data_IF_192756037588
#
_entry.id   IF_192756037588
#
_cell.length_a   1.000
_cell.length_b   1.000
_cell.length_c   1.000
_cell.angle_alpha   90.00
_cell.angle_beta   90.00
_cell.angle_gamma   90.00
#
_symmetry.space_group_name_H-M   'P 1'
#
loop_
_entity.id
_entity.type
_entity.pdbx_description
1 polymer ?
#
# COMPACT_ATOMS: atom_id res chain seq x y z
N UNK A 1 -32.49 5.86 24.00
CA UNK A 1 -32.82 6.69 23.21
C UNK A 1 -32.52 8.34 23.02
N UNK A 2 -33.08 8.66 23.96
CA UNK A 2 -33.16 10.12 24.63
C UNK A 2 -31.87 10.71 25.19
N UNK A 3 -31.73 9.67 25.84
CA UNK A 3 -30.60 9.58 26.86
C UNK A 3 -29.11 9.86 26.19
N UNK A 4 -28.81 8.85 24.99
CA UNK A 4 -27.63 9.20 24.47
C UNK A 4 -27.66 10.23 23.44
N UNK A 5 -28.96 11.20 23.48
CA UNK A 5 -29.25 12.48 22.59
C UNK A 5 -29.33 11.49 20.79
N UNK A 6 -29.57 10.37 20.45
CA UNK A 6 -30.02 9.82 19.46
C UNK A 6 -31.18 9.83 18.41
N UNK A 7 -32.48 10.90 19.54
CA UNK A 7 -33.92 10.89 19.10
C UNK A 7 -33.89 11.52 19.37
N UNK A 8 -34.80 12.76 19.14
CA UNK A 8 -35.46 13.83 19.64
C UNK A 8 -37.18 13.78 19.29
N UNK A 9 -37.87 15.02 19.79
CA UNK A 9 -39.59 14.20 19.49
C UNK A 9 -40.35 14.64 20.66
N UNK A 10 -41.47 14.74 20.77
CA UNK A 10 -42.84 14.04 21.68
C UNK A 10 -42.21 12.55 21.92
N UNK A 11 -42.78 12.28 22.45
CA UNK A 11 -42.97 10.95 23.50
C UNK A 11 -44.00 9.96 22.39
N UNK A 12 -45.08 10.67 21.65
CA UNK A 12 -45.86 10.14 20.64
C UNK A 12 -45.04 10.23 18.86
N UNK A 13 -44.16 11.13 18.64
CA UNK A 13 -43.46 11.28 17.50
C UNK A 13 -41.81 11.49 17.95
N UNK A 14 -41.48 10.49 18.48
CA UNK A 14 -39.85 10.54 18.59
C UNK A 14 -39.02 10.45 16.87
N UNK A 15 -38.02 11.26 16.73
CA UNK A 15 -37.79 11.00 15.41
C UNK A 15 -36.10 10.87 15.83
N UNK A 16 -35.37 10.17 15.49
CA UNK A 16 -33.99 9.56 15.12
C UNK A 16 -33.41 10.95 14.64
N UNK A 17 -32.21 11.36 15.00
CA UNK A 17 -31.04 12.44 14.72
C UNK A 17 -29.76 11.66 13.56
N UNK A 18 -29.21 12.46 12.97
CA UNK A 18 -28.24 12.13 11.78
C UNK A 18 -27.31 11.25 12.95
N UNK A 19 -26.89 11.46 13.95
CA UNK A 19 -25.66 10.49 14.64
C UNK A 19 -26.60 9.31 14.93
N UNK A 20 -27.46 9.17 15.29
CA UNK A 20 -28.68 8.21 15.72
C UNK A 20 -28.43 6.79 14.31
N UNK A 21 -28.88 7.79 13.22
CA UNK A 21 -28.60 6.82 12.13
C UNK A 21 -27.72 6.36 11.65
N UNK A 22 -26.78 7.05 11.58
CA UNK A 22 -24.89 6.93 11.32
C UNK A 22 -24.23 6.14 12.14
N UNK A 23 -24.83 5.52 13.40
CA UNK A 23 -24.10 4.95 14.48
C UNK A 23 -25.01 3.59 14.48
N UNK A 24 -26.65 3.79 14.64
CA UNK A 24 -27.31 2.44 14.75
C UNK A 24 -28.03 2.02 13.71
N UNK A 25 -28.33 2.84 12.43
CA UNK A 25 -29.22 1.96 11.23
C UNK A 25 -27.74 1.26 10.67
N UNK A 26 -28.23 0.07 9.99
CA UNK A 26 -27.74 -1.28 9.23
C UNK A 26 -27.13 -0.57 7.99
N UNK A 27 -27.63 -0.14 7.33
CA UNK A 27 -27.12 0.91 6.06
C UNK A 27 -27.50 2.28 6.08
N UNK A 28 -26.76 3.07 6.65
CA UNK A 28 -26.82 4.66 6.64
C UNK A 28 -26.71 5.25 5.28
N UNK A 29 -25.34 4.56 4.46
CA UNK A 29 -25.45 5.36 3.46
C UNK A 29 -26.78 4.99 2.29
N UNK A 30 -27.53 4.72 2.08
CA UNK A 30 -29.08 4.41 1.63
C UNK A 30 -30.03 6.02 2.25
N UNK A 31 -29.57 6.41 3.62
CA UNK A 31 -30.04 7.73 3.47
C UNK A 31 -28.97 9.06 3.26
N UNK A 32 -27.81 8.56 3.92
CA UNK A 32 -26.38 9.69 3.30
C UNK A 32 -26.06 9.16 2.41
N UNK A 33 -25.83 9.75 1.15
CA UNK A 33 -25.21 8.90 0.27
C UNK A 33 -23.45 9.03 0.63
N UNK A 34 -22.57 8.17 -0.01
CA UNK A 34 -21.12 7.69 0.62
C UNK A 34 -20.88 8.41 1.99
N UNK A 35 -21.58 7.92 3.29
CA UNK A 35 -21.36 7.08 4.05
C UNK A 35 -20.00 5.99 4.39
N UNK A 36 -19.41 6.01 3.74
CA UNK A 36 -18.30 4.82 3.55
C UNK A 36 -17.09 5.10 3.91
N UNK A 37 -15.86 4.27 3.91
CA UNK A 37 -14.81 4.27 3.89
C UNK A 37 -14.07 3.33 2.69
N UNK A 38 -13.94 3.68 1.48
CA UNK A 38 -13.92 3.52 0.47
C UNK A 38 -11.81 3.16 0.58
N UNK A 39 -11.33 1.94 0.34
CA UNK A 39 -9.86 1.56 0.71
C UNK A 39 -9.17 0.68 -1.54
N UNK A 40 -8.35 1.49 -1.85
CA UNK A 40 -7.76 1.44 -2.94
C UNK A 40 -6.58 0.84 -2.60
N UNK A 41 -6.27 -0.81 -3.14
CA UNK A 41 -4.66 -0.93 -2.44
C UNK A 41 -3.87 -1.43 -3.99
N UNK A 42 -3.07 -0.64 -4.38
CA UNK A 42 -2.41 -0.76 -5.23
C UNK A 42 -1.31 -1.73 -5.03
N UNK A 43 -0.86 -2.54 -6.39
CA UNK A 43 -0.20 -3.44 -6.09
C UNK A 43 1.42 -3.00 -6.77
N UNK A 44 1.27 -1.93 -7.42
CA UNK A 44 2.48 -1.08 -8.40
C UNK A 44 1.94 0.13 -8.49
N UNK A 45 3.25 1.09 -9.30
CA UNK A 45 3.25 2.36 -8.77
C UNK A 45 2.61 2.69 -10.07
N UNK A 46 1.79 1.98 -11.08
CA UNK A 46 1.40 2.44 -12.57
C UNK A 46 -0.16 2.46 -12.61
N UNK A 47 -0.88 1.93 -11.34
CA UNK A 47 -2.10 2.67 -10.95
C UNK A 47 -2.68 1.91 -11.61
N UNK A 48 -2.58 0.80 -12.52
CA UNK A 48 -3.22 -0.26 -13.78
C UNK A 48 -3.85 -1.68 -12.48
N UNK A 49 -2.85 -1.69 -11.33
CA UNK A 49 -3.25 -3.47 -10.74
C UNK A 49 -3.08 -2.72 -9.72
N UNK A 50 -4.92 -2.60 -8.53
CA UNK A 50 -5.24 -2.78 -7.61
C UNK A 50 -6.59 -3.44 -7.43
N UNK A 51 -6.94 -3.64 -6.22
CA UNK A 51 -8.02 -3.76 -5.46
C UNK A 51 -9.04 -2.93 -4.91
N UNK A 52 -10.25 -3.27 -4.73
CA UNK A 52 -11.07 -2.19 -4.16
C UNK A 52 -12.15 -2.67 -3.18
N UNK A 53 -11.67 -2.11 -1.87
CA UNK A 53 -12.50 -2.86 -0.51
C UNK A 53 -13.54 -1.41 -0.25
N UNK A 54 -14.69 -1.35 -0.14
CA UNK A 54 -15.90 -0.51 0.42
C UNK A 54 -16.17 -1.18 2.37
N UNK A 55 -16.13 -0.25 2.74
CA UNK A 55 -16.75 -0.29 4.87
C UNK A 55 -17.62 0.36 4.54
N UNK A 56 -18.85 -0.05 4.80
CA UNK A 56 -20.36 0.45 5.07
C UNK A 56 -21.00 -0.24 6.24
N UNK A 57 -21.96 0.89 6.26
CA UNK A 57 -22.79 0.60 7.73
C UNK A 57 -22.65 1.27 8.65
N UNK A 58 -22.87 0.99 10.13
CA UNK A 58 -22.82 2.04 10.59
C UNK A 58 -21.27 2.31 11.16
N UNK A 59 -20.68 3.86 11.48
CA UNK A 59 -19.74 4.92 11.17
C UNK A 59 -18.29 3.61 12.47
N UNK A 60 -18.78 3.04 13.42
CA UNK A 60 -17.84 2.27 14.20
C UNK A 60 -17.67 1.40 13.63
N UNK A 61 -18.57 0.17 12.49
CA UNK A 61 -18.42 -0.99 12.34
C UNK A 61 -17.58 -0.58 11.06
N UNK A 62 -17.81 0.57 10.00
CA UNK A 62 -17.14 0.64 8.55
C UNK A 62 -15.70 0.79 9.17
N UNK A 63 -15.35 1.55 10.72
CA UNK A 63 -14.06 1.79 10.71
C UNK A 63 -13.07 0.91 11.91
N UNK A 64 -13.66 0.17 12.37
CA UNK A 64 -12.89 -1.13 12.62
C UNK A 64 -12.76 -2.17 11.66
N UNK A 65 -13.82 -2.50 10.63
CA UNK A 65 -13.29 -3.34 9.94
C UNK A 65 -12.53 -2.90 8.77
N UNK A 66 -12.62 -1.19 8.47
CA UNK A 66 -11.15 -0.60 7.75
C UNK A 66 -9.87 -0.99 8.34
N UNK A 67 -10.18 -0.77 9.63
CA UNK A 67 -8.41 -0.59 10.45
C UNK A 67 -7.76 -2.48 10.85
N UNK A 68 -9.22 -3.64 10.82
CA UNK A 68 -8.81 -4.82 10.90
C UNK A 68 -8.53 -5.35 9.54
N UNK A 69 -9.15 -4.62 8.56
CA UNK A 69 -8.28 -5.20 6.65
C UNK A 69 -7.02 -4.52 6.89
N UNK A 70 -6.47 -3.67 7.34
CA UNK A 70 -5.26 -2.86 7.10
C UNK A 70 -3.85 -3.92 8.04
N UNK A 71 -4.50 -3.89 9.21
CA UNK A 71 -3.58 -4.64 10.33
C UNK A 71 -3.46 -6.02 9.76
N UNK A 72 -4.66 -6.97 8.81
CA UNK A 72 -4.01 -8.15 8.93
C UNK A 72 -3.77 -8.34 7.38
N UNK A 73 -3.98 -7.37 6.52
CA UNK A 73 -3.61 -7.63 4.87
C UNK A 73 -2.18 -6.51 4.72
N UNK A 74 -2.29 -5.22 5.31
CA UNK A 74 -0.94 -4.72 4.96
C UNK A 74 0.02 -4.21 5.66
N UNK A 75 -0.10 -4.25 6.85
CA UNK A 75 0.98 -4.27 7.79
C UNK A 75 1.82 -5.51 8.16
N UNK A 76 2.89 -5.37 8.00
CA UNK A 76 4.28 -6.15 7.90
C UNK A 76 5.20 -6.14 9.24
N UNK A 77 5.83 -7.08 10.13
CA UNK A 77 6.89 -6.83 11.26
C UNK A 77 8.32 -7.14 9.94
N UNK A 78 8.92 -6.17 10.48
CA UNK A 78 10.26 -6.92 9.90
C UNK A 78 11.33 -7.02 11.19
N UNK A 79 12.16 -7.84 11.13
CA UNK A 79 13.00 -7.87 12.16
C UNK A 79 14.35 -8.12 12.02
N UNK A 80 14.84 -6.97 12.48
CA UNK A 80 16.64 -6.79 12.00
C UNK A 80 17.48 -7.44 13.24
N UNK A 81 18.88 -8.26 12.88
CA UNK A 81 19.48 -8.65 13.61
C UNK A 81 21.22 -7.62 13.39
N UNK A 82 21.42 -6.95 14.10
CA UNK A 82 22.40 -6.21 14.27
C UNK A 82 23.60 -6.87 14.44
N UNK A 83 24.61 -7.31 13.78
CA UNK A 83 25.96 -7.46 14.50
C UNK A 83 26.44 -7.81 15.75
N UNK A 84 25.84 -6.16 16.31
CA UNK A 84 26.77 -5.88 17.49
C UNK A 84 25.68 -5.66 18.56
N UNK A 85 24.56 -6.15 18.26
CA UNK A 85 23.46 -5.77 19.52
C UNK A 85 22.99 -7.82 19.48
N UNK A 86 22.73 -8.02 21.05
CA UNK A 86 21.76 -9.37 20.97
C UNK A 86 20.96 -8.95 21.11
N UNK A 87 19.78 -8.50 20.89
CA UNK A 87 18.76 -8.07 20.37
C UNK A 87 18.39 -7.34 19.50
N UNK A 88 17.02 -8.49 18.68
CA UNK A 88 17.00 -7.85 16.94
C UNK A 88 16.00 -6.27 17.22
N UNK A 89 16.15 -5.65 16.49
CA UNK A 89 15.76 -4.75 16.11
C UNK A 89 14.33 -5.11 15.49
N UNK A 90 13.05 -4.62 15.75
CA UNK A 90 11.79 -4.50 15.17
C UNK A 90 11.16 -3.40 14.71
N UNK A 91 10.30 -3.47 13.88
CA UNK A 91 9.97 -2.43 13.23
C UNK A 91 8.67 -3.22 12.29
N UNK A 92 7.23 -2.20 11.84
CA UNK A 92 6.56 -2.47 10.89
C UNK A 92 7.00 -1.58 9.57
N UNK A 93 5.79 -1.88 8.35
CA UNK A 93 5.92 -0.66 7.65
C UNK A 93 5.33 0.63 7.48
N UNK A 94 4.46 0.41 8.91
CA UNK A 94 3.31 1.48 8.73
C UNK A 94 3.13 1.31 10.24
N UNK A 95 2.91 2.07 11.20
CA UNK A 95 3.05 1.81 12.95
C UNK A 95 1.14 2.26 13.05
N UNK A 96 0.43 1.14 13.25
CA UNK A 96 -0.62 0.69 13.73
C UNK A 96 -1.46 1.98 14.09
N UNK A 97 -1.10 2.58 15.31
CA UNK A 97 -1.23 3.58 16.18
C UNK A 97 -1.49 5.16 15.01
N UNK A 98 -0.43 5.40 14.26
CA UNK A 98 -1.06 6.18 13.02
C UNK A 98 -1.83 6.21 12.30
N UNK A 99 -2.01 5.06 11.68
CA UNK A 99 -3.25 4.93 10.78
C UNK A 99 -4.38 4.77 11.81
N UNK A 100 -4.50 4.24 13.01
CA UNK A 100 -5.91 4.22 13.33
C UNK A 100 -5.99 5.75 13.57
N UNK A 101 -4.92 6.63 14.47
CA UNK A 101 -5.50 8.10 15.00
C UNK A 101 -5.89 8.78 13.08
N UNK A 102 -5.14 8.59 12.14
CA UNK A 102 -5.29 9.46 10.95
C UNK A 102 -6.40 9.11 10.28
N UNK A 103 -7.18 7.65 10.15
CA UNK A 103 -8.08 7.01 9.96
C UNK A 103 -9.92 7.66 11.25
N UNK A 104 -9.35 7.45 12.05
CA UNK A 104 -10.63 7.60 12.77
C UNK A 104 -10.68 9.40 12.86
N UNK A 105 -9.71 10.21 12.70
CA UNK A 105 -9.94 11.52 12.52
C UNK A 105 -10.59 11.95 11.29
N UNK A 106 -10.21 11.16 9.93
CA UNK A 106 -11.03 11.65 8.95
C UNK A 106 -12.31 11.12 9.40
N UNK A 107 -12.91 9.95 9.84
CA UNK A 107 -14.08 9.72 10.41
C UNK A 107 -15.19 11.13 11.10
N UNK A 108 -13.90 11.51 12.23
CA UNK A 108 -14.63 12.60 12.71
C UNK A 108 -14.88 13.64 12.36
N UNK A 109 -13.80 14.24 11.32
CA UNK A 109 -14.45 15.56 10.26
C UNK A 109 -14.73 15.48 9.11
N UNK A 110 -15.34 14.28 8.73
CA UNK A 110 -16.02 14.34 7.32
C UNK A 110 -16.95 14.97 7.48
N UNK A 111 -17.49 15.72 6.44
CA UNK A 111 -18.57 16.16 6.31
C UNK A 111 -19.44 14.80 5.90
N UNK A 112 -20.48 14.88 6.40
CA UNK A 112 -21.48 13.90 5.64
C UNK A 112 -22.65 14.12 4.90
N UNK A 113 -22.36 15.40 4.49
CA UNK A 113 -23.48 16.09 3.53
C UNK A 113 -22.47 16.56 2.27
N UNK A 114 -21.20 16.33 2.10
CA UNK A 114 -21.00 16.53 0.59
C UNK A 114 -21.06 15.60 0.01
N UNK A 115 -21.63 14.07 0.49
CA UNK A 115 -21.59 13.11 -0.78
C UNK A 115 -20.16 12.88 -1.42
N UNK A 116 -19.06 12.64 -0.50
CA UNK A 116 -17.71 12.47 -0.67
C UNK A 116 -17.81 11.46 0.78
N UNK A 117 -16.80 10.13 -0.04
CA UNK A 117 -16.27 9.03 0.58
C UNK A 117 -14.92 9.44 1.90
N UNK A 118 -14.45 8.72 2.53
CA UNK A 118 -13.05 8.66 3.05
C UNK A 118 -12.73 7.74 1.94
N UNK A 119 -11.62 9.01 1.45
CA UNK A 119 -10.56 7.77 0.74
C UNK A 119 -9.03 6.99 1.17
N UNK A 120 -9.08 5.55 1.28
CA UNK A 120 -7.56 5.08 1.53
C UNK A 120 -7.33 4.48 0.23
N UNK A 121 -5.89 5.28 -0.01
CA UNK A 121 -5.02 4.99 -0.89
C UNK A 121 -3.57 4.07 -0.35
N UNK A 122 -3.37 2.88 -0.59
CA UNK A 122 -2.80 2.33 -0.13
C UNK A 122 -1.51 1.97 -1.15
N UNK A 123 -0.48 2.87 -1.10
CA UNK A 123 0.82 2.45 -2.42
C UNK A 123 1.64 1.88 -2.05
N UNK A 124 2.58 1.16 -3.06
CA UNK A 124 4.06 0.66 -2.39
C UNK A 124 4.72 1.33 -1.35
N UNK A 125 4.94 2.77 -1.50
CA UNK A 125 5.53 3.54 -0.67
C UNK A 125 4.63 4.22 0.25
N UNK A 126 3.81 4.31 0.54
CA UNK A 126 2.99 5.23 1.52
C UNK A 126 1.69 4.69 1.51
N UNK A 127 0.38 5.07 2.33
CA UNK A 127 -0.77 5.32 2.83
C UNK A 127 -1.31 6.75 2.72
N UNK A 128 -2.14 6.89 1.72
CA UNK A 128 -2.90 8.39 1.69
C UNK A 128 -4.16 8.23 2.19
N UNK A 129 -4.48 8.95 3.11
CA UNK A 129 -5.94 9.02 3.63
C UNK A 129 -6.81 10.70 3.37
N UNK A 130 -7.36 10.67 2.25
CA UNK A 130 -8.65 11.87 1.82
C UNK A 130 -10.01 11.90 2.62
N UNK A 131 -10.12 12.95 3.39
CA UNK A 131 -11.35 13.17 3.38
C UNK A 131 -11.78 14.67 3.35
N UNK A 132 -12.92 15.16 3.24
CA UNK A 132 -13.86 16.17 2.79
C UNK A 132 -14.43 16.86 4.34
N UNK A 133 -14.47 17.91 4.71
CA UNK A 133 -13.90 18.91 3.86
C UNK A 133 -12.15 19.31 4.01
N UNK A 134 -12.06 20.45 3.84
CA UNK A 134 -10.46 20.91 4.60
C UNK A 134 -10.79 20.86 6.52
N UNK A 135 -9.62 21.35 7.06
CA UNK A 135 -9.48 21.36 8.76
C UNK A 135 -10.23 22.53 8.77
N UNK A 136 -11.06 22.48 9.81
CA UNK A 136 -11.78 23.52 10.34
C UNK A 136 -10.65 24.80 11.25
N UNK A 137 -10.83 26.29 10.73
CA UNK A 137 -9.83 27.11 11.53
C UNK A 137 -10.29 26.91 12.46
N UNK A 138 -8.87 27.21 13.52
CA UNK A 138 -7.69 28.31 12.65
C UNK A 138 -6.64 26.96 12.33
N UNK A 139 -7.14 25.58 12.10
CA UNK A 139 -6.19 24.79 11.37
C UNK A 139 -6.28 25.39 9.87
N UNK A 140 -4.74 25.34 9.01
CA UNK A 140 -4.87 25.74 7.75
C UNK A 140 -3.61 25.23 7.15
N UNK A 141 -3.41 25.35 5.77
CA UNK A 141 -2.00 25.08 5.41
C UNK A 141 -0.77 25.17 5.98
N UNK A 142 -0.48 26.19 6.75
CA UNK A 142 0.76 26.96 7.40
C UNK A 142 0.62 26.23 8.58
N UNK A 143 -0.30 26.11 9.23
CA UNK A 143 -0.32 25.13 10.85
C UNK A 143 0.10 23.55 10.56
N UNK A 144 -1.01 23.35 9.15
CA UNK A 144 -0.35 21.65 9.35
C UNK A 144 0.86 21.53 9.08
N UNK A 145 1.97 22.64 7.71
CA UNK A 145 2.84 22.51 7.70
C UNK A 145 3.86 22.56 8.30
N UNK A 146 4.10 23.65 9.69
CA UNK A 146 4.72 23.85 10.23
C UNK A 146 4.72 23.83 12.06
N UNK A 147 3.54 23.39 12.31
CA UNK A 147 3.08 22.86 13.92
C UNK A 147 2.38 21.57 14.02
N UNK A 148 3.28 20.92 14.76
CA UNK A 148 3.08 19.17 14.94
C UNK A 148 2.21 19.44 16.37
N UNK A 149 1.71 20.60 16.76
CA UNK A 149 0.91 20.41 18.14
C UNK A 149 -0.75 21.81 17.46
N UNK A 150 -1.25 21.40 17.39
CA UNK A 150 -2.92 22.16 16.70
C UNK A 150 -3.23 22.19 18.38
N UNK A 151 -3.65 23.56 18.76
CA UNK A 151 -4.68 23.76 19.85
C UNK A 151 -5.59 23.83 19.62
N UNK A 152 -5.85 24.05 18.01
CA UNK A 152 -7.70 24.22 17.40
C UNK A 152 -8.26 23.04 18.18
N UNK A 153 -9.46 22.72 19.00
CA UNK A 153 -10.07 21.75 19.47
C UNK A 153 -11.43 21.49 18.67
N UNK A 154 -11.61 22.30 17.84
CA UNK A 154 -12.96 22.15 17.47
C UNK A 154 -13.15 21.15 16.35
N UNK A 155 -13.93 20.29 17.00
CA UNK A 155 -14.24 19.01 15.74
C UNK A 155 -15.69 19.50 15.16
N UNK A 156 -16.09 18.88 13.92
CA UNK A 156 -16.97 19.30 12.67
C UNK A 156 -18.56 18.18 13.61
N UNK A 157 -17.90 17.10 13.64
CA UNK A 157 -18.65 16.30 14.34
C UNK A 157 -18.62 15.79 16.13
N UNK A 158 -18.86 16.43 16.67
CA UNK A 158 -18.93 16.27 18.14
C UNK A 158 -19.19 15.26 18.58
N UNK A 159 -20.62 14.86 18.50
CA UNK A 159 -21.07 13.79 18.80
C UNK A 159 -20.90 12.63 18.34
N UNK A 160 -20.12 12.44 17.17
CA UNK A 160 -19.89 11.28 16.47
C UNK A 160 -18.48 10.91 16.96
N UNK A 161 -17.87 11.81 17.66
CA UNK A 161 -16.59 12.30 18.58
C UNK A 161 -16.22 11.19 19.23
N UNK A 162 -17.96 11.89 20.74
CA UNK A 162 -17.88 11.60 21.63
C UNK A 162 -18.27 9.56 21.27
N UNK A 163 -18.91 9.17 21.12
CA UNK A 163 -19.15 7.95 20.65
C UNK A 163 -18.12 7.36 20.17
N UNK A 164 -17.27 7.47 19.30
CA UNK A 164 -16.02 7.29 19.16
C UNK A 164 -14.77 7.02 20.01
N UNK A 165 -15.09 7.91 20.76
CA UNK A 165 -14.31 8.20 22.25
C UNK A 165 -15.67 7.14 23.07
N UNK A 166 -16.49 6.72 23.56
CA UNK A 166 -16.82 5.74 24.37
C UNK A 166 -16.58 4.28 23.55
N UNK A 167 -16.48 4.35 22.58
CA UNK A 167 -16.36 2.88 22.04
C UNK A 167 -14.84 2.90 21.81
N UNK A 168 -14.14 3.31 22.77
CA UNK A 168 -12.55 3.62 22.84
C UNK A 168 -11.90 2.99 21.46
N UNK A 169 -12.29 3.87 20.34
CA UNK A 169 -11.88 3.80 18.93
C UNK A 169 -11.27 5.65 18.36
N UNK A 170 -11.20 6.49 19.39
CA UNK A 170 -10.31 7.37 19.56
C UNK A 170 -10.16 8.34 20.98
N UNK A 171 -9.15 8.73 21.27
CA UNK A 171 -8.79 9.66 22.59
C UNK A 171 -9.52 10.88 22.44
N UNK A 172 -9.81 11.46 21.13
CA UNK A 172 -10.90 12.85 21.37
C UNK A 172 -10.19 14.41 22.59
N UNK A 173 -8.96 13.86 22.96
CA UNK A 173 -8.15 15.21 23.43
C UNK A 173 -7.44 15.94 22.60
N UNK A 174 -7.06 16.02 21.49
CA UNK A 174 -6.51 16.70 20.27
C UNK A 174 -5.11 16.17 20.75
N UNK A 175 -5.19 15.17 21.27
CA UNK A 175 -3.68 14.07 21.24
C UNK A 175 -3.15 13.56 20.01
N UNK A 176 -4.09 13.53 19.12
CA UNK A 176 -4.14 12.95 17.22
C UNK A 176 -3.20 13.28 16.81
N UNK A 177 -2.58 14.53 16.01
CA UNK A 177 -1.42 14.82 15.78
C UNK A 177 -0.48 14.21 16.47
N UNK A 178 0.11 14.85 17.93
CA UNK A 178 1.04 14.08 18.36
C UNK A 178 1.46 12.67 18.65
N UNK A 179 0.84 11.90 19.03
CA UNK A 179 0.50 10.89 19.13
C UNK A 179 0.54 10.19 17.47
N UNK A 180 0.25 10.85 16.44
CA UNK A 180 0.80 10.10 15.33
C UNK A 180 2.06 10.20 14.89
N UNK A 181 2.59 11.39 15.15
CA UNK A 181 4.04 11.83 15.20
C UNK A 181 5.07 10.98 16.12
N UNK A 182 4.56 11.13 17.47
CA UNK A 182 5.17 10.13 18.05
C UNK A 182 5.18 8.74 17.67
N UNK A 183 3.84 8.11 17.41
CA UNK A 183 4.10 6.39 17.14
C UNK A 183 4.83 6.34 15.49
N UNK A 184 4.94 7.49 14.41
CA UNK A 184 5.52 7.64 13.49
C UNK A 184 7.36 7.42 13.51
N UNK A 185 7.99 8.38 14.45
CA UNK A 185 9.08 8.40 15.48
C UNK A 185 9.65 6.96 16.34
N UNK A 186 8.71 6.65 16.76
CA UNK A 186 8.77 5.40 17.78
C UNK A 186 9.64 4.13 16.68
N UNK A 187 8.36 3.86 15.16
CA UNK A 187 8.59 3.35 14.72
C UNK A 187 10.06 3.04 13.39
N UNK A 188 10.55 4.24 13.52
CA UNK A 188 11.58 4.71 12.73
C UNK A 188 11.10 5.63 11.26
N UNK A 189 9.51 5.11 11.30
CA UNK A 189 9.32 6.10 10.19
C UNK A 189 9.47 7.33 9.85
N UNK A 190 9.42 7.95 8.27
CA UNK A 190 9.40 9.11 8.28
C UNK A 190 8.21 9.93 8.82
N UNK A 191 8.29 11.11 8.68
CA UNK A 191 6.98 12.31 9.36
C UNK A 191 5.96 11.82 8.50
N UNK A 192 4.61 11.73 9.25
CA UNK A 192 3.47 12.38 8.39
C UNK A 192 3.42 13.58 7.71
N UNK A 193 2.80 13.20 6.75
CA UNK A 193 2.56 14.77 5.77
C UNK A 193 1.15 15.10 5.67
N UNK A 194 0.76 16.77 6.06
CA UNK A 194 -0.32 16.90 5.20
C UNK A 194 -0.32 18.30 4.69
N UNK A 195 -1.74 17.70 4.03
CA UNK A 195 -1.75 18.57 2.56
C UNK A 195 -3.79 18.97 2.67
N UNK A 196 -3.51 20.32 2.20
CA UNK A 196 -5.36 20.99 2.01
C UNK A 196 -4.86 21.97 1.55
N UNK A 197 -6.21 22.46 1.00
CA UNK A 197 -5.99 23.53 0.19
C UNK A 197 -7.07 24.77 1.06
N UNK A 198 -6.67 24.35 2.35
CA UNK A 198 -7.73 25.48 3.13
C UNK A 198 -9.36 25.67 2.76
N UNK A 199 -9.73 24.94 1.50
CA UNK A 199 -11.18 24.99 1.43
C UNK A 199 -12.15 23.79 1.13
N UNK A 200 -11.46 22.66 0.68
CA UNK A 200 -11.87 21.37 0.10
C UNK A 200 -12.02 20.44 0.97
N UNK A 201 -10.33 19.81 0.60
CA UNK A 201 -10.13 18.49 1.14
C UNK A 201 -8.91 18.97 2.32
N UNK A 202 -8.90 17.45 3.11
CA UNK A 202 -7.27 17.02 3.98
C UNK A 202 -7.23 15.76 3.40
N UNK A 203 -5.86 16.11 2.99
CA UNK A 203 -5.39 14.79 3.06
C UNK A 203 -3.84 14.50 3.83
N UNK A 204 -3.83 13.03 4.52
CA UNK A 204 -3.02 12.51 5.17
C UNK A 204 -2.10 11.88 4.58
N UNK A 205 -0.95 11.75 4.49
CA UNK A 205 0.40 10.98 3.81
C UNK A 205 0.99 10.70 4.67
N UNK A 206 1.33 9.24 5.23
CA UNK A 206 1.83 8.27 5.79
C UNK A 206 3.16 7.42 5.17
N UNK A 207 4.44 7.65 5.12
CA UNK A 207 5.35 7.20 4.23
C UNK A 207 6.25 5.88 5.12
N UNK A 208 6.15 4.63 3.90
CA UNK A 208 6.41 3.65 4.31
C UNK A 208 7.46 3.65 4.98
N UNK A 209 7.98 2.45 6.67
CA UNK A 209 8.88 2.97 7.08
C UNK A 209 10.43 1.95 5.95
N UNK A 210 11.13 2.96 6.03
CA UNK A 210 12.59 3.19 4.93
C UNK A 210 12.80 1.47 5.01
N UNK A 211 12.73 0.88 6.33
CA UNK A 211 13.49 -0.81 5.95
C UNK A 211 12.63 -1.66 5.03
N UNK A 212 11.33 -1.03 4.38
CA UNK A 212 10.88 -1.47 3.30
C UNK A 212 10.59 -0.97 2.01
N UNK A 213 11.30 0.29 2.23
CA UNK A 213 11.26 0.86 0.92
C UNK A 213 12.30 0.29 0.14
N UNK A 214 11.87 -0.28 -1.23
CA UNK A 214 12.18 -0.81 -1.75
C UNK A 214 14.22 -0.01 -2.49
N UNK A 215 14.13 1.14 -2.03
CA UNK A 215 14.90 1.68 -1.65
C UNK A 215 16.21 1.63 -0.81
N UNK A 216 15.93 1.32 0.22
CA UNK A 216 16.43 1.37 1.74
C UNK A 216 17.67 0.10 1.46
N UNK A 217 17.29 -0.73 1.30
CA UNK A 217 18.26 -1.73 0.96
C UNK A 217 19.68 -1.22 -0.12
N UNK A 218 19.39 -0.10 -0.38
CA UNK A 218 20.41 0.72 -1.23
C UNK A 218 21.55 1.67 -0.36
N UNK A 219 21.04 1.98 0.70
CA UNK A 219 20.87 3.28 1.54
C UNK A 219 22.13 2.53 2.89
N UNK A 220 21.67 1.40 3.38
CA UNK A 220 22.49 0.93 4.38
C UNK A 220 23.67 0.51 4.52
N UNK A 221 24.44 0.56 3.21
CA UNK A 221 25.22 0.41 2.62
C UNK A 221 26.88 1.31 2.49
N UNK A 222 26.51 2.27 2.86
CA UNK A 222 27.39 3.67 3.26
C UNK A 222 28.27 3.92 3.98
N UNK A 223 28.84 2.95 4.96
CA UNK A 223 29.41 2.73 6.20
C UNK A 223 30.28 1.22 6.23
N UNK A 224 30.79 0.83 4.90
CA UNK A 224 31.31 -0.46 5.16
C UNK A 224 32.25 -0.24 3.81
N UNK A 225 33.84 0.05 3.94
CA UNK A 225 34.63 0.03 2.87
C UNK A 225 34.22 -0.92 1.69
N UNK A 226 34.35 -0.48 0.21
CA UNK A 226 34.47 -0.98 -0.79
C UNK A 226 34.66 -2.88 -1.00
N UNK A 227 33.32 -3.02 -1.06
CA UNK A 227 33.30 -4.17 -2.00
C UNK A 227 31.86 -4.46 -2.57
N UNK A 228 32.51 -4.79 -3.51
CA UNK A 228 31.94 -5.39 -4.89
C UNK A 228 30.32 -5.95 -4.94
N UNK A 229 29.10 -5.05 -5.71
CA UNK A 229 27.82 -5.04 -6.00
C UNK A 229 27.90 -6.71 -6.30
N UNK A 230 27.63 -7.56 -5.97
CA UNK A 230 27.06 -8.86 -6.67
C UNK A 230 25.45 -9.17 -5.51
N UNK A 231 24.71 -9.07 -6.73
CA UNK A 231 23.13 -9.85 -6.77
C UNK A 231 23.27 -11.27 -6.72
N UNK A 232 22.80 -11.68 -5.64
CA UNK A 232 22.89 -13.30 -4.92
C UNK A 232 24.07 -14.26 -5.80
N UNK A 233 24.79 -14.55 -5.32
CA UNK A 233 26.09 -15.27 -5.63
C UNK A 233 26.22 -16.62 -5.30
N UNK A 234 24.96 -17.12 -4.47
CA UNK A 234 25.11 -18.78 -4.73
C UNK A 234 23.92 -19.60 -4.60
N UNK A 235 23.84 -20.77 -5.61
CA UNK A 235 22.71 -21.56 -5.08
C UNK A 235 21.84 -22.01 -3.74
N UNK A 236 22.84 -21.58 -2.92
CA UNK A 236 22.21 -21.50 -1.38
C UNK A 236 21.18 -20.89 -0.90
N UNK A 237 21.48 -19.17 -2.02
CA UNK A 237 21.16 -17.94 -1.27
C UNK A 237 19.40 -17.93 -1.78
N UNK A 238 19.30 -18.86 -3.02
CA UNK A 238 18.11 -19.07 -3.96
C UNK A 238 17.06 -20.46 -3.48
N UNK A 239 18.14 -21.49 -2.82
CA UNK A 239 17.30 -22.20 -2.26
C UNK A 239 17.22 -22.04 -0.97
N UNK A 240 17.52 -21.17 -0.08
CA UNK A 240 16.89 -20.54 1.24
C UNK A 240 16.06 -19.80 1.39
N UNK A 241 15.62 -19.02 -0.09
CA UNK A 241 14.59 -18.07 -0.32
C UNK A 241 13.94 -19.25 -0.78
N UNK A 242 13.51 -20.00 -1.41
CA UNK A 242 12.44 -20.72 -1.82
C UNK A 242 11.73 -22.07 -0.68
N UNK A 243 12.88 -22.32 0.40
CA UNK A 243 12.61 -23.23 0.63
C UNK A 243 11.70 -22.39 2.54
N UNK A 244 10.97 -21.26 2.30
CA UNK A 244 10.19 -20.63 2.68
C UNK A 244 9.09 -20.33 2.61
N UNK A 245 8.79 -21.03 0.73
CA UNK A 245 7.76 -20.79 0.02
C UNK A 245 7.02 -22.58 0.32
N UNK A 246 5.74 -22.03 0.34
CA UNK A 246 5.11 -23.61 0.51
C UNK A 246 5.03 -24.28 -0.93
N UNK A 247 5.65 -25.98 -0.25
CA UNK A 247 5.84 -26.94 -1.59
C UNK A 247 5.10 -26.72 -2.87
N UNK A 248 3.95 -26.50 -2.80
CA UNK A 248 2.84 -26.27 -3.83
C UNK A 248 3.35 -25.08 -4.74
N UNK A 249 3.85 -24.16 -4.23
CA UNK A 249 4.11 -22.72 -4.94
C UNK A 249 5.41 -23.60 -6.09
N UNK A 250 6.16 -24.38 -5.45
CA UNK A 250 7.70 -24.75 -6.15
C UNK A 250 7.28 -25.30 -6.91
N UNK A 251 6.45 -26.60 -7.01
CA UNK A 251 6.01 -27.52 -7.65
C UNK A 251 5.10 -26.93 -9.34
N UNK A 252 4.09 -26.29 -9.01
CA UNK A 252 3.34 -25.09 -9.82
C UNK A 252 4.60 -24.08 -11.12
N UNK A 253 5.60 -23.96 -10.85
CA UNK A 253 6.72 -23.23 -11.23
C UNK A 253 7.81 -24.32 -11.97
N UNK A 254 7.68 -25.24 -11.66
CA UNK A 254 9.50 -26.10 -11.83
C UNK A 254 9.18 -26.79 -13.28
N UNK A 255 7.92 -27.77 -13.31
CA UNK A 255 7.30 -28.71 -14.01
C UNK A 255 7.32 -28.28 -16.12
N UNK A 256 7.43 -27.18 -15.99
CA UNK A 256 6.60 -26.88 -17.46
C UNK A 256 7.91 -25.89 -18.50
N UNK A 257 8.47 -24.64 -17.42
CA UNK A 257 8.43 -23.09 -17.42
C UNK A 257 10.50 -23.84 -18.29
N UNK A 258 10.92 -24.51 -17.21
CA UNK A 258 12.80 -24.73 -16.83
C UNK A 258 13.47 -24.83 -18.29
N UNK A 259 12.53 -26.02 -19.00
CA UNK A 259 13.55 -26.90 -20.08
C UNK A 259 13.67 -25.50 -21.65
N UNK A 260 12.51 -25.00 -21.78
CA UNK A 260 11.73 -23.87 -22.67
C UNK A 260 12.63 -22.77 -22.88
N UNK A 261 12.66 -22.31 -21.51
CA UNK A 261 13.17 -21.11 -21.06
C UNK A 261 15.02 -20.88 -21.46
N UNK A 262 15.52 -22.47 -20.41
CA UNK A 262 16.85 -22.47 -20.60
C UNK A 262 17.54 -22.39 -22.34
N UNK A 263 16.63 -22.89 -22.91
CA UNK A 263 16.93 -23.03 -24.73
C UNK A 263 16.77 -21.40 -24.93
N UNK A 264 15.79 -21.00 -24.82
CA UNK A 264 15.30 -19.66 -25.37
C UNK A 264 16.54 -18.43 -25.34
N UNK A 265 16.72 -18.64 -23.30
CA UNK A 265 18.19 -17.83 -22.89
C UNK A 265 19.48 -18.43 -23.94
N UNK A 266 19.84 -19.31 -24.21
CA UNK A 266 20.81 -19.94 -25.30
C UNK A 266 20.71 -19.17 -26.46
N UNK A 267 19.43 -19.23 -26.77
CA UNK A 267 19.28 -18.96 -28.19
C UNK A 267 19.53 -17.18 -28.38
N UNK A 268 18.84 -16.33 -27.45
CA UNK A 268 19.12 -14.82 -27.77
C UNK A 268 20.56 -14.65 -26.85
N UNK A 269 21.89 -15.48 -27.31
CA UNK A 269 23.14 -14.89 -26.58
C UNK A 269 23.25 -14.04 -27.86
N UNK A 270 22.69 -13.65 -28.72
CA UNK A 270 23.05 -12.69 -29.83
C UNK A 270 21.79 -12.14 -30.26
N UNK A 271 21.80 -11.01 -30.86
CA UNK A 271 20.36 -10.24 -31.09
C UNK A 271 19.53 -11.28 -32.22
N UNK A 272 18.49 -11.44 -31.87
CA UNK A 272 17.66 -12.30 -32.74
C UNK A 272 16.28 -11.59 -32.90
N UNK A 273 15.29 -11.77 -33.79
CA UNK A 273 14.28 -11.94 -34.09
C UNK A 273 13.16 -12.59 -33.20
N UNK A 274 11.98 -11.54 -33.26
CA UNK A 274 11.14 -12.32 -32.45
C UNK A 274 10.57 -14.00 -33.73
N UNK A 275 10.74 -13.55 -34.80
CA UNK A 275 10.39 -14.93 -35.85
C UNK A 275 11.54 -15.29 -35.59
N UNK A 276 12.93 -15.23 -35.25
CA UNK A 276 13.69 -16.70 -35.03
C UNK A 276 13.63 -17.33 -33.50
N UNK A 277 13.32 -16.52 -32.77
CA UNK A 277 12.97 -16.95 -31.12
C UNK A 277 11.58 -18.05 -31.33
N UNK A 278 10.59 -17.48 -32.03
CA UNK A 278 9.36 -18.38 -31.89
C UNK A 278 9.78 -19.65 -32.73
N UNK A 279 10.60 -19.66 -33.88
CA UNK A 279 10.53 -20.90 -34.70
C UNK A 279 11.72 -21.96 -33.69
N UNK A 280 12.48 -21.60 -32.42
CA UNK A 280 12.92 -22.41 -31.58
C UNK A 280 11.92 -23.21 -30.59
N UNK A 281 10.64 -22.49 -30.30
CA UNK A 281 10.14 -23.31 -29.48
C UNK A 281 8.42 -24.47 -30.24
N UNK A 282 8.68 -24.08 -31.41
CA UNK A 282 8.39 -25.12 -32.23
C UNK A 282 6.72 -24.37 -32.16
N UNK A 283 5.86 -23.36 -32.66
CA UNK A 283 4.63 -23.17 -32.34
C UNK A 283 3.42 -22.34 -33.24
N UNK A 284 2.80 -22.67 -33.70
CA UNK A 284 1.91 -21.99 -35.05
C UNK A 284 1.09 -20.64 -34.42
N UNK A 285 1.25 -20.04 -33.52
CA UNK A 285 0.06 -19.05 -32.71
C UNK A 285 0.92 -18.14 -32.53
N UNK A 286 1.51 -17.02 -33.28
CA UNK A 286 2.52 -15.93 -32.37
C UNK A 286 2.33 -15.60 -31.55
N UNK A 287 1.09 -14.57 -31.83
CA UNK A 287 0.71 -13.71 -30.66
C UNK A 287 0.38 -14.09 -29.01
N UNK A 288 -0.04 -15.64 -28.80
CA UNK A 288 -0.20 -16.15 -27.77
C UNK A 288 1.29 -16.48 -27.04
N UNK A 289 2.20 -16.86 -28.00
CA UNK A 289 3.26 -17.35 -27.59
C UNK A 289 4.34 -15.78 -26.85
N UNK A 290 4.42 -15.07 -27.62
CA UNK A 290 4.87 -13.75 -26.98
C UNK A 290 4.62 -13.49 -25.82
N UNK A 291 3.02 -13.16 -25.60
CA UNK A 291 2.51 -13.11 -24.03
C UNK A 291 3.06 -14.30 -22.74
N UNK A 292 3.71 -15.46 -23.46
CA UNK A 292 3.80 -16.43 -22.84
C UNK A 292 5.36 -16.82 -22.19
N UNK A 293 6.32 -16.43 -22.99
CA UNK A 293 7.34 -16.92 -23.54
C UNK A 293 8.48 -15.78 -23.46
N UNK A 294 8.10 -14.60 -23.89
CA UNK A 294 8.81 -13.71 -24.40
C UNK A 294 8.91 -12.48 -23.40
N UNK A 295 7.45 -11.57 -23.44
CA UNK A 295 7.04 -10.93 -22.35
C UNK A 295 7.57 -10.89 -20.78
N UNK A 296 7.33 -12.53 -20.10
CA UNK A 296 8.02 -12.28 -19.19
C UNK A 296 9.54 -12.51 -18.08
N UNK A 297 10.54 -12.71 -19.67
CA UNK A 297 11.39 -12.80 -19.62
C UNK A 297 12.42 -11.22 -20.04
N UNK A 298 10.93 -10.31 -20.70
CA UNK A 298 11.42 -8.48 -20.47
C UNK A 298 11.23 -7.89 -19.07
N UNK A 299 10.10 -8.21 -18.70
CA UNK A 299 9.43 -8.22 -17.29
C UNK A 299 10.26 -8.39 -16.41
N UNK A 300 10.81 -9.32 -15.75
CA UNK A 300 12.40 -10.08 -15.22
C UNK A 300 13.50 -9.19 -15.45
N UNK A 301 13.70 -8.29 -16.81
CA UNK A 301 14.92 -7.91 -16.75
C UNK A 301 15.79 -9.22 -17.54
N UNK A 302 15.63 -10.34 -17.93
CA UNK A 302 16.62 -11.56 -18.73
C UNK A 302 16.66 -11.44 -20.01
N UNK A 303 16.34 -10.63 -20.73
CA UNK A 303 16.19 -10.25 -22.15
C UNK A 303 16.31 -8.84 -22.17
N UNK A 304 16.59 -8.43 -23.13
CA UNK A 304 16.87 -6.78 -22.98
C UNK A 304 16.05 -6.25 -25.19
N UNK A 305 15.43 -5.42 -25.29
CA UNK A 305 15.20 -4.81 -26.65
C UNK A 305 16.05 -4.03 -27.43
N UNK A 306 16.18 -4.05 -28.80
CA UNK A 306 17.02 -3.13 -29.56
C UNK A 306 16.64 -2.27 -29.17
N UNK A 307 15.24 -1.92 -29.66
CA UNK A 307 14.38 -0.55 -29.99
C UNK A 307 13.71 -0.38 -28.47
N UNK A 308 14.17 0.15 -27.30
CA UNK A 308 13.19 -0.08 -26.36
C UNK A 308 11.57 0.70 -26.27
N UNK A 309 12.22 2.05 -26.68
CA UNK A 309 11.37 3.24 -27.05
C UNK A 309 10.14 3.27 -28.55
N UNK A 310 10.26 1.94 -29.01
CA UNK A 310 9.47 1.18 -29.96
C UNK A 310 8.84 0.23 -30.07
N UNK A 311 8.09 -0.27 -29.50
CA UNK A 311 7.50 -1.58 -28.94
C UNK A 311 7.12 -2.23 -30.62
N UNK A 312 6.80 -1.39 -31.64
CA UNK A 312 6.87 -1.90 -32.59
C UNK A 312 7.70 -2.06 -33.99
N UNK A 313 8.75 -1.80 -33.79
CA UNK A 313 9.66 -1.32 -34.53
C UNK A 313 10.11 -2.21 -35.53
N UNK A 314 10.09 -2.67 -36.93
CA UNK A 314 9.67 -3.48 -37.88
C UNK A 314 11.10 -4.58 -37.57
N UNK A 315 11.95 -3.84 -37.18
CA UNK A 315 13.25 -4.71 -36.85
C UNK A 315 13.84 -4.63 -35.67
N UNK A 316 12.92 -5.16 -34.61
CA UNK A 316 12.57 -5.56 -33.51
C UNK A 316 13.90 -6.85 -33.03
N UNK A 317 14.66 -6.46 -32.32
CA UNK A 317 15.45 -7.92 -31.85
C UNK A 317 15.46 -8.11 -30.40
N UNK A 318 15.76 -9.16 -29.68
CA UNK A 318 15.73 -9.33 -28.19
C UNK A 318 17.51 -10.01 -28.14
N UNK A 319 17.84 -9.61 -27.09
CA UNK A 319 19.40 -10.42 -26.60
C UNK A 319 18.91 -10.64 -25.05
N UNK A 320 20.39 -11.42 -24.63
CA UNK A 320 20.03 -11.70 -23.16
C UNK A 320 20.83 -10.78 -22.59
N UNK A 321 20.17 -10.04 -21.35
CA UNK A 321 21.20 -9.60 -20.77
C UNK A 321 22.24 -10.15 -19.35
N UNK A 322 23.15 -9.14 -19.04
CA UNK A 322 24.13 -10.07 -18.39
C UNK A 322 23.37 -10.37 -16.75
N UNK A 323 22.00 -10.26 -16.54
CA UNK A 323 21.48 -10.99 -15.27
C UNK A 323 20.63 -12.29 -15.80
N UNK A 324 20.23 -12.36 -17.44
CA UNK A 324 20.06 -13.17 -17.93
C UNK A 324 20.92 -14.66 -18.41
N UNK A 325 22.19 -13.87 -18.34
CA UNK A 325 23.80 -14.63 -18.83
C UNK A 325 23.71 -15.11 -16.67
N UNK A 326 23.74 -14.88 -16.06
CA UNK A 326 24.08 -15.08 -14.92
C UNK A 326 22.83 -16.40 -14.40
N UNK A 327 21.66 -15.91 -14.63
CA UNK A 327 20.48 -17.11 -14.52
C UNK A 327 21.23 -18.35 -15.21
N UNK A 328 21.12 -18.44 -16.68
CA UNK A 328 21.64 -19.09 -17.41
C UNK A 328 23.11 -20.19 -16.94
N UNK A 329 23.78 -19.47 -16.42
CA UNK A 329 24.90 -20.27 -15.62
C UNK A 329 24.85 -21.06 -14.12
N UNK A 330 23.66 -20.33 -13.64
CA UNK A 330 22.77 -20.92 -12.39
C UNK A 330 22.77 -22.49 -13.20
N UNK A 331 21.76 -22.32 -13.98
CA UNK A 331 20.56 -23.30 -14.66
C UNK A 331 21.73 -24.34 -15.57
N UNK A 332 23.18 -24.29 -15.58
CA UNK A 332 23.54 -24.67 -16.44
C UNK A 332 24.59 -26.27 -15.34
N UNK A 333 24.97 -25.43 -14.46
CA UNK A 333 25.38 -26.25 -13.55
C UNK A 333 24.23 -28.09 -12.82
#
# INVERSE_FOLDING_TARGET
>A
CRAMHIAKGADEDLRPVNVGLFFFCKDPERLFPRTRIELVWHKDNSGTIFTEHYFGGPLHIQLRDALSFIRTNILSEKVMKLPDKAEAERCYNYPYAAIEEALSNAVYHKSYELGAPIEVQVRPDRIEILSYPAAMPPVNKHVLSTSRLIIARQYRNRRIGDFLKELHLTEGRGTGFPSMYDAMSKNGSPAPVFDTDDSSYLLVTLPIHSAFSVQADVRSVQAVDQVDVQLFNTLDDLVKFCDQASDQAIALLEMSVHSKVKDLLRFVSTWKSREEILSTIDVSNRSKHKRKFIDPLLNVGWIEMKHPNQLTHPYQQYKITESGKRLLTLINK
#
